data_IF_591744017887
#
_entry.id   IF_591744017887
#
_cell.length_a   1.000
_cell.length_b   1.000
_cell.length_c   1.000
_cell.angle_alpha   90.00
_cell.angle_beta   90.00
_cell.angle_gamma   90.00
#
_symmetry.space_group_name_H-M   'P 1'
#
loop_
_entity.id
_entity.type
_entity.pdbx_description
1 polymer ?
#
# COMPACT_ATOMS: atom_id res chain seq x y z
N UNK A 1 -28.24 -13.57 -36.53
CA UNK A 1 -27.13 -13.15 -35.98
C UNK A 1 -27.28 -14.15 -34.70
N UNK A 2 -26.05 -14.98 -34.33
CA UNK A 2 -26.16 -15.65 -33.32
C UNK A 2 -25.47 -15.04 -32.00
N UNK A 3 -26.87 -15.26 -31.21
CA UNK A 3 -26.36 -14.91 -29.51
C UNK A 3 -26.08 -15.71 -28.62
N UNK A 4 -25.20 -15.73 -27.75
CA UNK A 4 -24.91 -16.71 -26.90
C UNK A 4 -24.98 -15.92 -25.81
N UNK A 5 -25.22 -16.90 -24.66
CA UNK A 5 -25.40 -15.73 -22.95
C UNK A 5 -24.35 -16.81 -22.38
N UNK A 6 -23.26 -16.09 -21.48
CA UNK A 6 -22.23 -15.64 -21.07
C UNK A 6 -22.28 -15.81 -19.65
N UNK A 7 -22.39 -17.26 -18.69
CA UNK A 7 -22.71 -16.84 -16.78
C UNK A 7 -21.10 -17.11 -16.70
N UNK A 8 -20.71 -16.43 -15.14
CA UNK A 8 -19.78 -16.91 -14.43
C UNK A 8 -20.25 -17.22 -13.36
N UNK A 9 -20.09 -18.41 -12.92
CA UNK A 9 -20.58 -18.75 -11.59
C UNK A 9 -19.18 -18.85 -10.46
N UNK A 10 -19.28 -18.84 -9.37
CA UNK A 10 -18.61 -18.90 -8.27
C UNK A 10 -18.73 -20.31 -7.52
N UNK A 11 -18.66 -21.45 -7.88
CA UNK A 11 -18.59 -22.96 -7.77
C UNK A 11 -17.87 -23.65 -6.24
N UNK A 12 -17.48 -22.49 -5.67
CA UNK A 12 -16.49 -23.00 -4.75
C UNK A 12 -15.03 -22.12 -4.21
N UNK A 13 -14.69 -22.41 -3.20
CA UNK A 13 -13.75 -21.83 -3.02
C UNK A 13 -12.45 -21.53 -3.79
N UNK A 14 -12.18 -20.98 -4.28
CA UNK A 14 -11.10 -20.26 -5.79
C UNK A 14 -11.65 -21.33 -6.82
N UNK A 15 -12.94 -21.47 -7.12
CA UNK A 15 -13.45 -22.36 -8.25
C UNK A 15 -14.37 -21.25 -8.98
N UNK A 16 -14.49 -21.40 -10.29
CA UNK A 16 -14.78 -20.75 -11.34
C UNK A 16 -15.72 -21.47 -11.92
N UNK A 17 -16.88 -21.64 -12.25
CA UNK A 17 -17.57 -22.24 -13.37
C UNK A 17 -18.10 -21.35 -14.36
N UNK A 18 -17.72 -21.44 -15.83
CA UNK A 18 -17.81 -21.06 -16.55
C UNK A 18 -18.97 -21.79 -17.78
N UNK A 19 -19.85 -21.21 -18.09
CA UNK A 19 -21.26 -21.71 -19.02
C UNK A 19 -21.27 -20.29 -20.37
N UNK A 20 -21.72 -21.59 -21.23
CA UNK A 20 -22.05 -20.66 -22.98
C UNK A 20 -23.15 -21.41 -23.29
N UNK A 21 -24.26 -20.49 -22.80
CA UNK A 21 -25.64 -20.85 -23.68
C UNK A 21 -25.73 -20.54 -25.67
N UNK A 22 -26.30 -21.85 -26.23
CA UNK A 22 -25.94 -20.96 -27.72
C UNK A 22 -27.66 -20.57 -27.76
N UNK A 23 -28.14 -19.24 -27.59
CA UNK A 23 -29.42 -19.00 -28.43
C UNK A 23 -30.28 -19.50 -29.50
N UNK A 24 -28.74 -19.60 -30.80
CA UNK A 24 -29.48 -20.61 -31.77
C UNK A 24 -30.03 -21.71 -31.74
N UNK A 25 -28.86 -22.83 -30.86
CA UNK A 25 -29.43 -24.45 -31.54
C UNK A 25 -29.18 -25.01 -30.13
N UNK A 26 -29.56 -24.22 -28.71
CA UNK A 26 -29.98 -24.64 -27.23
C UNK A 26 -28.91 -25.62 -27.09
N UNK A 27 -27.62 -25.80 -27.14
CA UNK A 27 -26.35 -26.38 -27.08
C UNK A 27 -25.91 -25.22 -25.80
N UNK A 28 -25.38 -25.96 -24.37
CA UNK A 28 -25.05 -25.42 -23.15
C UNK A 28 -23.21 -25.90 -23.47
N UNK A 29 -22.37 -25.24 -23.14
CA UNK A 29 -21.07 -25.31 -22.89
C UNK A 29 -20.67 -25.37 -21.25
N UNK A 30 -20.14 -26.40 -20.85
CA UNK A 30 -19.87 -26.15 -19.39
C UNK A 30 -18.23 -26.26 -19.10
N UNK A 31 -17.46 -25.30 -18.42
CA UNK A 31 -16.57 -25.59 -18.52
C UNK A 31 -16.15 -25.18 -16.57
N UNK A 32 -15.90 -26.15 -15.49
CA UNK A 32 -15.29 -25.72 -14.27
C UNK A 32 -13.77 -25.26 -14.33
N UNK A 33 -13.68 -24.56 -13.88
CA UNK A 33 -11.80 -24.60 -13.48
C UNK A 33 -12.25 -24.81 -11.84
N UNK A 34 -11.48 -25.61 -11.62
CA UNK A 34 -11.03 -26.88 -10.39
C UNK A 34 -10.11 -25.28 -9.90
N UNK A 35 -10.04 -25.35 -8.47
CA UNK A 35 -9.26 -24.37 -8.14
C UNK A 35 -8.02 -24.68 -8.43
N UNK A 36 -7.48 -24.21 -9.08
CA UNK A 36 -5.43 -23.94 -8.78
C UNK A 36 -5.17 -23.45 -7.60
N UNK A 37 -4.70 -24.23 -6.77
CA UNK A 37 -4.74 -23.95 -5.08
C UNK A 37 -3.86 -22.70 -5.33
N UNK A 38 -3.71 -21.45 -5.00
CA UNK A 38 -2.56 -20.34 -5.36
C UNK A 38 -1.59 -20.89 -4.50
N UNK A 39 -0.65 -21.14 -5.23
CA UNK A 39 0.57 -21.81 -4.57
C UNK A 39 1.41 -20.87 -4.28
N UNK A 40 0.84 -20.78 -2.77
CA UNK A 40 1.48 -19.66 -1.98
C UNK A 40 2.83 -20.16 -1.08
N UNK A 41 3.32 -21.56 -1.89
CA UNK A 41 4.71 -21.44 -2.16
C UNK A 41 5.58 -20.55 -2.84
N UNK A 42 4.91 -19.66 -3.68
CA UNK A 42 5.80 -18.62 -3.66
C UNK A 42 5.42 -17.82 -2.19
N UNK A 43 6.40 -18.20 -0.94
CA UNK A 43 6.64 -17.42 -0.36
C UNK A 43 7.02 -15.93 -1.10
N UNK A 44 6.66 -15.12 -1.48
CA UNK A 44 6.58 -13.87 -1.72
C UNK A 44 7.43 -13.84 -0.64
N UNK A 45 8.68 -13.32 -1.00
CA UNK A 45 9.82 -12.65 -0.28
C UNK A 45 9.06 -11.02 -0.83
N UNK A 46 8.10 -10.63 0.54
CA UNK A 46 7.49 -9.50 0.46
C UNK A 46 8.72 -8.53 0.98
N UNK A 47 9.12 -8.15 -0.09
CA UNK A 47 10.54 -7.13 -0.18
C UNK A 47 9.83 -6.04 1.02
N UNK A 48 10.45 -6.01 2.14
CA UNK A 48 10.10 -4.90 2.73
C UNK A 48 10.40 -3.49 2.25
N UNK A 49 10.12 -2.87 1.32
CA UNK A 49 10.02 -1.91 0.92
C UNK A 49 10.40 -0.73 1.53
N UNK A 50 11.59 -0.52 2.39
CA UNK A 50 11.87 0.32 3.15
C UNK A 50 11.94 1.16 2.60
N UNK A 51 11.27 3.14 2.56
CA UNK A 51 11.05 3.97 1.80
C UNK A 51 12.32 4.45 2.40
N UNK A 52 12.92 5.12 0.88
CA UNK A 52 13.78 5.86 0.95
C UNK A 52 14.09 7.10 2.09
N UNK A 53 14.90 7.37 2.71
CA UNK A 53 14.78 8.50 3.98
C UNK A 53 14.74 10.02 2.97
N UNK A 54 13.31 10.53 3.41
CA UNK A 54 12.97 11.57 2.52
C UNK A 54 14.20 12.84 2.67
N UNK A 55 14.95 13.61 1.59
CA UNK A 55 16.14 14.52 2.37
C UNK A 55 14.66 16.03 3.05
N UNK A 56 15.80 16.38 3.80
CA UNK A 56 14.42 17.96 4.80
C UNK A 56 14.62 18.43 3.97
N UNK A 57 13.42 19.53 3.92
CA UNK A 57 13.36 20.32 3.23
C UNK A 57 13.56 21.55 3.57
N UNK A 58 13.75 22.65 2.95
CA UNK A 58 14.33 24.00 2.89
C UNK A 58 13.77 24.76 4.31
N UNK A 59 12.48 24.29 4.68
CA UNK A 59 11.80 25.12 5.42
C UNK A 59 12.24 24.42 6.88
N UNK A 60 12.21 22.65 6.46
CA UNK A 60 13.14 22.16 7.98
C UNK A 60 14.12 22.46 8.65
N UNK A 61 14.84 22.67 7.77
CA UNK A 61 16.32 22.95 8.03
C UNK A 61 15.90 24.29 8.55
N UNK A 62 15.64 25.26 8.00
CA UNK A 62 15.86 26.54 8.43
C UNK A 62 14.68 26.98 9.97
N UNK A 63 13.71 25.76 10.20
CA UNK A 63 12.99 25.47 11.40
C UNK A 63 13.92 24.88 12.37
N UNK A 64 14.68 24.18 12.18
CA UNK A 64 15.84 23.78 13.00
C UNK A 64 17.30 24.60 13.76
N UNK A 65 17.32 25.19 12.72
CA UNK A 65 18.50 26.32 12.79
C UNK A 65 17.77 27.45 13.72
N UNK A 66 16.33 28.12 13.43
CA UNK A 66 15.41 28.79 14.51
C UNK A 66 15.63 28.39 15.80
N UNK A 67 15.20 27.09 15.81
CA UNK A 67 15.52 26.79 17.39
C UNK A 67 16.74 26.02 18.05
N UNK A 68 17.65 25.81 17.63
CA UNK A 68 18.85 26.11 17.81
C UNK A 68 19.34 27.22 18.30
N UNK A 69 18.82 28.21 17.41
CA UNK A 69 19.63 29.61 18.15
C UNK A 69 18.57 30.05 18.77
N UNK A 70 17.30 30.38 19.25
CA UNK A 70 16.61 30.43 20.36
C UNK A 70 16.86 29.75 21.60
N UNK A 71 17.10 28.10 21.58
CA UNK A 71 17.90 27.80 22.68
C UNK A 71 19.07 27.99 22.95
N UNK A 72 20.31 28.53 22.02
CA UNK A 72 21.29 28.88 22.71
C UNK A 72 21.20 30.21 22.97
N UNK A 73 20.27 31.48 22.25
CA UNK A 73 20.19 33.27 23.03
C UNK A 73 19.34 32.87 24.80
N UNK A 74 18.58 31.89 24.75
CA UNK A 74 17.79 31.90 26.36
C UNK A 74 18.86 31.44 27.22
N UNK A 75 19.52 30.02 26.77
CA UNK A 75 20.75 29.70 27.76
C UNK A 75 21.63 30.58 27.90
N UNK A 76 22.15 31.26 27.27
CA UNK A 76 22.97 32.51 27.62
C UNK A 76 22.18 33.66 28.14
N UNK A 77 20.97 34.19 28.52
CA UNK A 77 20.84 34.83 28.83
C UNK A 77 20.28 34.61 30.46
N UNK A 78 20.03 32.80 30.58
CA UNK A 78 19.86 32.02 32.14
C UNK A 78 21.17 32.02 32.58
N UNK A 79 22.29 32.24 32.29
CA UNK A 79 23.25 32.24 32.49
C UNK A 79 23.89 33.00 33.12
N UNK A 80 23.71 34.38 32.11
CA UNK A 80 23.85 35.81 32.22
C UNK A 80 23.26 36.28 34.06
N UNK A 81 21.83 35.99 33.98
CA UNK A 81 20.94 36.28 34.90
C UNK A 81 21.74 35.70 36.03
N UNK A 82 22.05 34.41 36.30
CA UNK A 82 22.82 33.93 37.33
C UNK A 82 23.84 33.86 38.24
N UNK A 83 24.59 34.55 36.92
CA UNK A 83 25.77 35.44 37.14
C UNK A 83 25.88 36.34 37.78
N UNK A 84 25.02 37.45 38.00
CA UNK A 84 24.85 38.73 38.62
C UNK A 84 24.25 38.42 39.89
N UNK A 85 24.04 37.20 40.83
CA UNK A 85 23.76 37.66 41.80
C UNK A 85 24.66 37.28 42.73
N UNK A 86 26.05 37.16 42.25
CA UNK A 86 27.18 36.89 43.24
C UNK A 86 27.85 38.36 43.74
#
# INVERSE_FOLDING_TARGET
MAVADYTFVESGPNSLRYEVNCGKCGEAYCEVHTPVAPDFTAVGDALVVIPQPVPPTAFELRRRQAVAWFTAVVGRIMVRVNGIRH
#
